data_IF_268496799230
#
_entry.id   IF_268496799230
#
_cell.length_a   1.000
_cell.length_b   1.000
_cell.length_c   1.000
_cell.angle_alpha   90.00
_cell.angle_beta   90.00
_cell.angle_gamma   90.00
#
_symmetry.space_group_name_H-M   'P 1'
#
loop_
_entity.id
_entity.type
_entity.pdbx_description
1 polymer ?
#
# COMPACT_ATOMS: atom_id res chain seq x y z
N UNK A 1 21.46 -12.51 10.52
CA UNK A 1 20.86 -12.17 9.12
C UNK A 1 21.12 -12.99 8.17
N UNK A 2 22.15 -13.26 7.78
CA UNK A 2 22.10 -14.82 6.56
C UNK A 2 21.28 -15.59 6.50
N UNK A 3 20.92 -16.10 7.50
CA UNK A 3 20.26 -17.39 7.20
C UNK A 3 18.47 -16.57 7.14
N UNK A 4 18.21 -16.00 7.83
CA UNK A 4 17.04 -15.42 7.41
C UNK A 4 16.70 -15.53 5.81
N UNK A 5 17.34 -14.72 5.82
CA UNK A 5 17.49 -14.17 4.30
C UNK A 5 17.53 -15.25 2.83
N UNK A 6 18.41 -16.04 2.99
CA UNK A 6 18.32 -17.36 2.51
C UNK A 6 17.11 -18.26 2.98
N UNK A 7 16.59 -18.41 4.17
CA UNK A 7 15.38 -18.62 4.15
C UNK A 7 13.91 -18.26 3.25
N UNK A 8 14.23 -16.65 3.38
CA UNK A 8 13.03 -15.94 2.42
C UNK A 8 12.80 -16.35 1.20
N UNK A 9 14.64 -16.52 0.36
CA UNK A 9 15.25 -16.64 -0.98
C UNK A 9 14.59 -17.96 -1.30
N UNK A 10 14.20 -19.10 -0.37
CA UNK A 10 13.83 -20.65 -0.48
C UNK A 10 12.81 -20.36 -0.60
N UNK A 11 11.69 -19.74 0.41
CA UNK A 11 10.25 -19.80 0.52
C UNK A 11 10.25 -19.40 -0.98
N UNK A 12 10.22 -17.87 -1.34
CA UNK A 12 10.22 -17.50 -2.52
C UNK A 12 9.98 -17.90 -3.97
N UNK A 13 11.31 -18.77 -3.69
CA UNK A 13 11.64 -19.98 -4.84
C UNK A 13 10.37 -20.60 -4.82
N UNK A 14 10.27 -21.65 -3.86
CA UNK A 14 9.30 -22.53 -3.69
C UNK A 14 7.86 -21.74 -4.27
N UNK A 15 7.40 -21.25 -3.58
CA UNK A 15 5.99 -20.66 -4.73
C UNK A 15 5.95 -20.13 -5.54
N UNK A 16 6.95 -19.33 -6.43
CA UNK A 16 6.90 -19.36 -7.66
C UNK A 16 7.24 -20.47 -8.46
N UNK A 17 8.13 -21.51 -8.33
CA UNK A 17 8.18 -22.99 -9.06
C UNK A 17 6.31 -23.62 -8.89
N UNK A 18 5.90 -23.35 -7.42
CA UNK A 18 4.44 -24.29 -7.56
C UNK A 18 3.37 -23.07 -8.23
N UNK A 19 3.74 -21.88 -8.17
CA UNK A 19 2.59 -21.10 -8.97
C UNK A 19 2.75 -21.71 -10.52
N UNK A 20 4.00 -21.25 -11.32
CA UNK A 20 4.82 -21.69 -12.62
C UNK A 20 4.12 -23.33 -13.08
N UNK A 21 4.25 -23.95 -12.23
CA UNK A 21 3.44 -25.74 -12.37
C UNK A 21 1.97 -25.63 -12.60
N UNK A 22 1.53 -25.17 -12.09
CA UNK A 22 -0.23 -24.86 -11.59
C UNK A 22 -0.80 -24.03 -12.53
N UNK A 23 -0.24 -23.48 -13.35
CA UNK A 23 -0.47 -21.75 -14.37
C UNK A 23 0.19 -22.60 -15.94
N UNK A 24 0.96 -23.54 -15.94
CA UNK A 24 1.63 -23.92 -16.97
C UNK A 24 1.00 -23.87 -18.53
N UNK A 25 -0.28 -24.92 -18.29
CA UNK A 25 -1.19 -25.62 -18.97
C UNK A 25 -2.76 -24.78 -18.92
N UNK A 26 -2.63 -23.65 -18.36
CA UNK A 26 -3.71 -22.79 -18.14
C UNK A 26 -4.44 -22.13 -19.79
N UNK A 27 -5.38 -22.16 -20.39
CA UNK A 27 -5.84 -21.78 -21.96
C UNK A 27 -5.99 -20.19 -21.38
N UNK A 28 -5.34 -19.75 -22.87
CA UNK A 28 -4.87 -18.17 -22.84
C UNK A 28 -6.48 -17.21 -22.90
N UNK A 29 -6.53 -16.89 -21.97
CA UNK A 29 -7.99 -16.21 -21.41
C UNK A 29 -7.16 -14.14 -21.67
N UNK A 30 -8.37 -13.88 -22.01
CA UNK A 30 -8.66 -12.34 -21.88
C UNK A 30 -8.22 -11.89 -20.54
N UNK A 31 -7.27 -11.30 -20.21
CA UNK A 31 -7.26 -10.69 -19.02
C UNK A 31 -8.16 -9.93 -18.38
N UNK A 32 -8.44 -9.95 -16.64
CA UNK A 32 -9.93 -9.43 -16.96
C UNK A 32 -9.42 -9.02 -15.28
N UNK A 33 -9.36 -7.36 -15.41
CA UNK A 33 -8.81 -6.44 -14.21
C UNK A 33 -9.78 -6.43 -12.81
N UNK A 34 -11.13 -6.00 -13.38
CA UNK A 34 -12.10 -6.31 -12.65
C UNK A 34 -13.60 -7.44 -12.91
N UNK A 35 -14.07 -7.57 -11.57
CA UNK A 35 -14.72 -8.67 -11.50
C UNK A 35 -16.32 -8.11 -11.93
N UNK A 36 -16.57 -6.56 -12.19
CA UNK A 36 -17.59 -5.49 -12.36
C UNK A 36 -16.93 -4.95 -13.79
N UNK A 37 -18.02 -4.61 -15.05
CA UNK A 37 -17.76 -3.81 -16.08
C UNK A 37 -18.79 -2.71 -15.58
N UNK A 38 -17.86 -2.01 -14.40
CA UNK A 38 -18.40 -0.52 -14.18
C UNK A 38 -17.39 0.55 -14.91
N UNK A 39 -17.97 1.10 -15.80
CA UNK A 39 -17.03 2.36 -16.40
C UNK A 39 -18.05 4.02 -16.23
N UNK A 40 -16.73 4.83 -15.88
CA UNK A 40 -16.94 6.22 -15.90
C UNK A 40 -17.76 6.12 -14.22
N UNK A 41 -17.14 5.61 -13.29
CA UNK A 41 -17.36 5.92 -12.15
C UNK A 41 -16.81 6.86 -11.73
N UNK A 42 -17.72 8.27 -12.09
CA UNK A 42 -17.20 9.68 -11.28
C UNK A 42 -17.81 10.15 -9.78
N UNK A 43 -17.50 10.35 -9.19
CA UNK A 43 -17.49 11.10 -7.95
C UNK A 43 -17.47 12.65 -8.30
N UNK A 44 -18.97 13.19 -7.77
CA UNK A 44 -19.20 14.56 -7.93
C UNK A 44 -17.89 15.34 -7.19
N UNK A 45 -18.15 16.51 -7.74
CA UNK A 45 -17.37 18.00 -6.79
C UNK A 45 -17.97 17.74 -5.70
N UNK A 46 -17.70 18.07 -4.63
CA UNK A 46 -18.35 18.15 -3.35
C UNK A 46 -17.68 19.53 -2.35
N UNK A 47 -18.26 19.75 -1.36
CA UNK A 47 -17.75 20.79 -0.41
C UNK A 47 -16.90 20.33 0.47
N UNK A 48 -15.55 21.15 1.48
CA UNK A 48 -14.91 20.49 2.06
C UNK A 48 -16.13 19.91 3.27
N UNK A 49 -15.61 18.78 3.98
CA UNK A 49 -16.39 18.14 5.13
C UNK A 49 -16.33 19.45 6.20
N UNK A 50 -17.72 19.44 6.85
CA UNK A 50 -17.73 20.75 8.10
C UNK A 50 -16.43 20.35 9.15
N UNK A 51 -16.39 21.74 9.70
CA UNK A 51 -15.12 22.03 10.47
C UNK A 51 -15.05 20.89 11.84
N UNK A 52 -16.07 20.58 12.52
CA UNK A 52 -16.37 19.56 13.45
C UNK A 52 -16.17 18.25 13.35
N UNK A 53 -16.63 17.53 12.08
CA UNK A 53 -15.80 16.68 11.29
C UNK A 53 -14.35 16.62 11.09
N UNK A 54 -13.96 17.88 10.57
CA UNK A 54 -12.66 17.18 10.25
C UNK A 54 -11.78 17.55 11.71
N UNK A 55 -12.20 18.40 12.91
CA UNK A 55 -11.88 17.88 14.00
C UNK A 55 -11.83 17.03 14.70
N UNK A 56 -13.05 15.98 14.77
CA UNK A 56 -12.84 14.78 14.98
C UNK A 56 -12.01 13.87 13.81
N UNK A 57 -11.85 13.97 12.89
CA UNK A 57 -10.97 13.30 12.01
C UNK A 57 -9.79 13.41 12.74
N UNK A 58 -9.28 14.67 12.63
CA UNK A 58 -8.23 14.96 13.18
C UNK A 58 -7.63 14.35 14.63
N UNK A 59 -8.34 14.22 15.72
CA UNK A 59 -8.31 13.36 16.80
C UNK A 59 -8.08 12.28 16.88
N UNK A 60 -9.03 11.16 15.89
CA UNK A 60 -9.07 10.17 15.36
C UNK A 60 -7.36 9.60 15.26
N UNK A 61 -7.11 10.78 13.73
CA UNK A 61 -6.11 10.39 13.34
C UNK A 61 -4.50 10.10 14.61
N UNK A 62 -4.36 11.47 15.43
CA UNK A 62 -3.92 11.57 15.97
C UNK A 62 -3.51 10.83 17.41
N UNK A 63 -4.53 9.73 17.28
CA UNK A 63 -4.79 8.96 18.78
C UNK A 63 -3.96 7.21 18.04
N UNK A 64 -3.94 7.34 16.85
CA UNK A 64 -2.87 6.19 16.10
C UNK A 64 -2.40 6.30 15.49
N UNK A 65 -1.63 7.66 15.96
CA UNK A 65 -0.57 8.26 14.59
C UNK A 65 0.72 7.98 15.38
N UNK A 66 2.04 7.17 14.82
CA UNK A 66 3.12 6.51 15.55
C UNK A 66 3.61 7.33 15.91
N UNK A 67 4.04 8.70 15.71
CA UNK A 67 4.62 10.35 16.10
C UNK A 67 4.44 11.16 16.09
N UNK A 68 4.00 12.59 16.95
CA UNK A 68 3.66 13.42 16.08
C UNK A 68 4.53 14.43 16.78
N UNK A 69 5.21 15.63 15.88
CA UNK A 69 5.64 17.14 16.34
C UNK A 69 4.53 17.92 17.42
N UNK A 70 5.36 18.63 17.85
CA UNK A 70 4.37 19.52 18.69
C UNK A 70 3.37 20.67 18.13
N UNK A 71 3.26 20.38 16.89
CA UNK A 71 1.84 21.31 16.01
C UNK A 71 0.99 19.78 15.64
N UNK A 72 1.63 19.09 16.02
CA UNK A 72 0.50 17.60 15.82
C UNK A 72 0.51 17.07 14.36
N UNK A 73 1.52 17.18 13.47
CA UNK A 73 2.33 16.65 12.07
C UNK A 73 2.72 15.19 12.75
N UNK A 74 2.47 14.34 11.26
CA UNK A 74 3.48 12.90 11.13
C UNK A 74 5.01 13.35 11.62
N UNK A 75 5.42 12.97 12.24
CA UNK A 75 6.80 13.27 12.28
C UNK A 75 7.78 12.01 11.73
N UNK A 76 8.83 11.94 10.63
CA UNK A 76 9.43 11.07 10.12
C UNK A 76 10.88 11.81 9.89
N UNK A 77 11.76 10.80 9.74
CA UNK A 77 12.91 11.40 9.32
C UNK A 77 13.38 11.86 7.88
N UNK A 78 13.76 12.66 7.95
CA UNK A 78 14.12 13.50 6.96
C UNK A 78 14.97 12.70 5.21
N UNK A 79 14.41 12.04 4.80
CA UNK A 79 15.20 11.31 3.36
C UNK A 79 16.24 13.08 3.34
N UNK A 80 17.77 12.38 3.39
CA UNK A 80 19.00 12.93 2.81
C UNK A 80 19.27 12.58 1.13
N UNK A 81 19.85 13.12 0.09
CA UNK A 81 20.04 12.44 -0.71
C UNK A 81 21.57 11.73 -0.20
N UNK A 82 21.86 11.04 -0.52
CA UNK A 82 23.16 10.04 -0.75
C UNK A 82 24.16 11.30 -1.72
N UNK A 83 24.88 11.90 -1.08
CA UNK A 83 26.36 12.87 -1.70
C UNK A 83 26.53 11.57 -3.02
N UNK A 84 26.95 12.15 -3.91
CA UNK A 84 27.29 10.89 -5.01
C UNK A 84 28.61 10.99 -4.86
N UNK A 85 29.09 8.93 -4.75
CA UNK A 85 30.32 8.75 -4.68
C UNK A 85 31.58 8.48 -5.38
#
# INVERSE_FOLDING_TARGET
MGERLREIERSAEEIIQTFLKSTENLPEMKETYYSLEAYNVVRPDGEPSPEEERRKFRERFLSIMPRSDEKGNLRVEVATWLKER
#
